data_IF_878632029820
#
_entry.id   IF_878632029820
#
_cell.length_a   1.000
_cell.length_b   1.000
_cell.length_c   1.000
_cell.angle_alpha   90.00
_cell.angle_beta   90.00
_cell.angle_gamma   90.00
#
_symmetry.space_group_name_H-M   'P 1'
#
loop_
_entity.id
_entity.type
_entity.pdbx_description
1 polymer ?
#
# COMPACT_ATOMS: atom_id res chain seq x y z
N UNK A 1 91.01 -14.48 -1.74
CA UNK A 1 91.31 -14.26 -2.96
C UNK A 1 89.77 -14.25 -3.63
N UNK A 2 89.42 -12.71 -4.31
CA UNK A 2 88.57 -12.67 -4.96
C UNK A 2 88.53 -12.76 -6.27
N UNK A 3 87.69 -12.57 -7.43
CA UNK A 3 87.37 -12.07 -8.52
C UNK A 3 86.15 -11.77 -9.11
N UNK A 4 85.89 -10.46 -8.89
CA UNK A 4 85.55 -9.28 -9.50
C UNK A 4 85.08 -9.01 -10.84
N UNK A 5 84.26 -8.32 -11.08
CA UNK A 5 83.98 -7.65 -12.59
C UNK A 5 82.66 -7.12 -13.21
N UNK A 6 82.59 -6.07 -12.44
CA UNK A 6 81.93 -5.44 -12.89
C UNK A 6 81.55 -3.95 -14.21
N UNK A 7 81.84 -3.30 -15.18
CA UNK A 7 80.37 -2.93 -14.98
C UNK A 7 80.12 -2.00 -16.28
N UNK A 8 78.79 -1.56 -16.38
CA UNK A 8 78.43 0.00 -17.57
C UNK A 8 77.72 -0.66 -18.76
N UNK A 9 76.98 -0.15 -19.08
CA UNK A 9 76.17 1.47 -19.55
C UNK A 9 74.62 2.21 -19.44
N UNK A 10 74.84 2.99 -18.96
CA UNK A 10 73.53 4.03 -19.11
C UNK A 10 73.47 4.58 -20.42
N UNK A 11 72.28 4.82 -20.98
CA UNK A 11 71.77 6.02 -21.44
C UNK A 11 70.42 6.27 -21.16
N UNK A 12 70.31 7.60 -20.68
CA UNK A 12 68.74 8.12 -20.51
C UNK A 12 68.21 9.02 -22.48
N UNK A 13 67.40 8.87 -22.18
CA UNK A 13 66.76 10.54 -23.22
C UNK A 13 65.46 10.75 -22.52
N UNK A 14 65.02 11.78 -22.14
CA UNK A 14 63.87 12.29 -21.85
C UNK A 14 63.24 13.07 -22.62
N UNK A 15 61.85 12.82 -22.12
CA UNK A 15 60.71 13.96 -23.17
C UNK A 15 60.05 13.83 -23.88
N UNK A 16 58.58 13.72 -23.72
CA UNK A 16 57.16 14.21 -24.34
C UNK A 16 56.10 13.94 -24.42
N UNK A 17 55.12 14.10 -23.72
CA UNK A 17 53.56 13.77 -23.71
C UNK A 17 53.08 14.72 -24.66
N UNK A 18 52.03 14.00 -25.38
CA UNK A 18 51.04 14.16 -26.37
C UNK A 18 49.90 13.60 -26.38
N UNK A 19 48.59 14.11 -26.66
CA UNK A 19 47.22 13.09 -27.02
C UNK A 19 47.06 13.40 -27.91
N UNK A 20 46.32 11.93 -27.32
CA UNK A 20 45.85 11.25 -29.32
C UNK A 20 44.55 10.42 -29.26
N UNK A 21 43.71 10.74 -28.90
CA UNK A 21 42.02 9.57 -29.34
C UNK A 21 42.49 9.42 -30.48
N UNK A 22 41.97 7.86 -30.50
CA UNK A 22 41.61 6.94 -31.49
C UNK A 22 40.93 5.72 -31.22
N UNK A 23 40.03 5.84 -31.62
CA UNK A 23 38.93 5.07 -31.63
C UNK A 23 39.24 3.35 -32.20
N UNK A 24 39.14 2.57 -31.59
CA UNK A 24 38.79 1.28 -32.42
C UNK A 24 37.72 0.30 -31.85
N UNK A 25 36.85 0.15 -32.91
CA UNK A 25 35.61 -0.49 -32.59
C UNK A 25 36.36 -2.19 -32.31
N UNK A 26 35.85 -3.11 -31.60
CA UNK A 26 35.79 -4.63 -31.41
C UNK A 26 34.88 -4.61 -30.31
N UNK A 27 33.30 -5.10 -30.85
CA UNK A 27 32.63 -6.02 -30.23
C UNK A 27 33.28 -7.19 -30.21
N UNK A 28 33.20 -7.13 -29.34
CA UNK A 28 33.26 -8.79 -28.25
C UNK A 28 31.65 -8.86 -26.73
N UNK A 29 31.12 -9.30 -27.67
CA UNK A 29 30.35 -9.98 -26.64
C UNK A 29 30.71 -11.34 -25.63
N UNK A 30 31.14 -10.83 -24.03
CA UNK A 30 31.13 -11.69 -23.55
C UNK A 30 30.38 -11.83 -22.30
N UNK A 31 29.69 -12.69 -22.52
CA UNK A 31 28.66 -12.75 -21.47
C UNK A 31 29.71 -13.34 -20.19
N UNK A 32 29.28 -12.62 -19.06
CA UNK A 32 30.16 -13.02 -17.93
C UNK A 32 29.62 -13.02 -16.76
N UNK A 33 29.08 -14.29 -16.46
CA UNK A 33 28.32 -14.19 -15.18
C UNK A 33 29.00 -14.01 -14.26
N UNK A 34 29.39 -13.06 -12.83
CA UNK A 34 29.95 -12.53 -12.39
C UNK A 34 28.83 -12.82 -11.01
N UNK A 35 29.20 -13.89 -10.58
CA UNK A 35 28.88 -14.08 -9.28
C UNK A 35 28.67 -13.37 -7.85
N UNK A 36 27.29 -12.81 -7.62
CA UNK A 36 27.33 -12.30 -6.08
C UNK A 36 27.20 -12.76 -5.21
N UNK A 37 28.53 -13.46 -4.13
CA UNK A 37 28.65 -13.75 -2.94
C UNK A 37 28.11 -12.85 -2.05
N UNK A 38 26.93 -12.87 -1.75
CA UNK A 38 26.45 -12.20 0.03
C UNK A 38 26.66 -12.60 1.05
N UNK A 39 28.25 -11.96 1.86
CA UNK A 39 28.66 -12.27 3.17
C UNK A 39 28.24 -10.82 3.54
N UNK A 40 28.11 -10.55 4.55
CA UNK A 40 27.78 -10.60 6.06
C UNK A 40 28.02 -9.03 5.83
N UNK A 41 26.94 -8.27 6.26
CA UNK A 41 26.74 -6.53 6.53
C UNK A 41 25.91 -5.96 5.47
N UNK A 42 24.69 -4.83 6.56
CA UNK A 42 24.02 -3.91 5.90
C UNK A 42 24.71 -3.54 5.30
N UNK A 43 24.81 -3.87 3.24
CA UNK A 43 24.99 -2.83 3.01
C UNK A 43 24.30 -1.59 2.59
N UNK A 44 25.05 -0.26 2.88
CA UNK A 44 24.54 1.31 3.04
C UNK A 44 23.67 1.03 1.81
N UNK A 45 22.37 1.36 1.44
CA UNK A 45 21.16 1.55 0.71
C UNK A 45 21.88 2.23 -0.57
N UNK A 46 22.62 3.43 -0.26
CA UNK A 46 23.41 3.98 -1.51
C UNK A 46 24.02 2.87 -2.29
N UNK A 47 24.92 1.98 -2.16
CA UNK A 47 25.41 1.28 -2.92
C UNK A 47 24.64 0.44 -4.10
N UNK A 48 23.24 -0.22 -3.18
CA UNK A 48 22.45 -1.06 -4.16
C UNK A 48 21.44 0.03 -4.93
N UNK A 49 21.42 0.93 -4.77
CA UNK A 49 20.76 2.22 -5.29
C UNK A 49 21.86 2.63 -6.37
N UNK A 50 23.13 2.91 -5.93
CA UNK A 50 24.42 2.82 -7.23
C UNK A 50 24.63 2.20 -8.46
N UNK A 51 24.26 0.52 -7.92
CA UNK A 51 24.34 -0.54 -8.96
C UNK A 51 23.11 -0.12 -9.90
N UNK A 52 21.86 -0.19 -9.10
CA UNK A 52 20.80 -0.26 -10.25
C UNK A 52 20.47 1.26 -10.81
N UNK A 53 20.64 2.42 -10.80
CA UNK A 53 21.00 3.64 -10.96
C UNK A 53 21.91 3.53 -12.48
N UNK A 54 23.27 2.39 -12.04
CA UNK A 54 24.23 2.63 -13.00
C UNK A 54 23.54 1.60 -14.38
N UNK A 55 23.23 0.68 -13.99
CA UNK A 55 22.68 0.01 -15.01
C UNK A 55 21.15 -0.15 -15.64
N UNK A 56 20.65 0.93 -15.10
CA UNK A 56 19.24 1.12 -15.59
C UNK A 56 19.19 2.18 -16.66
N UNK A 57 20.35 3.26 -16.27
CA UNK A 57 20.94 4.82 -16.82
C UNK A 57 20.01 6.05 -16.68
N UNK A 58 19.04 4.93 -15.50
CA UNK A 58 18.29 6.66 -14.50
C UNK A 58 19.13 7.32 -13.79
N UNK A 59 18.65 8.32 -13.31
CA UNK A 59 19.42 9.89 -12.92
C UNK A 59 19.07 9.53 -10.97
N UNK A 60 19.33 9.60 -10.38
CA UNK A 60 19.06 9.82 -8.98
C UNK A 60 17.42 10.78 -8.53
N UNK A 61 17.31 11.18 -9.18
CA UNK A 61 15.82 11.84 -9.78
C UNK A 61 14.61 11.05 -10.47
N UNK A 62 15.26 10.48 -10.83
CA UNK A 62 14.10 9.18 -11.44
C UNK A 62 12.83 8.65 -10.81
N UNK A 63 13.40 7.96 -9.57
CA UNK A 63 12.72 7.36 -8.60
C UNK A 63 11.62 8.31 -8.08
N UNK A 64 12.37 9.80 -7.82
CA UNK A 64 11.53 10.63 -7.27
C UNK A 64 10.54 10.92 -8.23
N UNK A 65 10.93 11.02 -9.21
CA UNK A 65 9.87 11.48 -10.50
C UNK A 65 8.96 10.40 -10.91
N UNK A 66 9.33 9.15 -10.73
CA UNK A 66 8.67 8.20 -11.14
C UNK A 66 7.48 8.00 -9.81
N UNK A 67 8.00 7.89 -8.90
CA UNK A 67 6.78 8.14 -7.38
C UNK A 67 5.89 8.79 -7.30
N UNK A 68 6.33 10.75 -7.41
CA UNK A 68 5.75 11.68 -7.59
C UNK A 68 4.27 11.43 -9.01
N UNK A 69 4.75 11.46 -9.78
CA UNK A 69 3.80 11.23 -11.07
C UNK A 69 2.68 10.20 -10.73
N UNK A 70 3.20 8.86 -10.23
CA UNK A 70 2.48 7.81 -10.12
C UNK A 70 1.56 8.23 -8.74
N UNK A 71 2.02 8.96 -7.49
CA UNK A 71 1.18 9.17 -6.35
C UNK A 71 0.36 10.79 -6.93
N UNK A 72 0.43 10.82 -7.87
CA UNK A 72 0.06 12.40 -8.05
C UNK A 72 -1.57 11.81 -8.90
N UNK A 73 -1.15 10.69 -9.73
CA UNK A 73 -1.82 10.13 -10.80
C UNK A 73 -3.23 9.41 -9.61
N UNK A 74 -2.89 9.17 -8.88
CA UNK A 74 -3.64 8.30 -7.71
C UNK A 74 -4.39 9.32 -7.12
N UNK A 75 -3.92 10.28 -6.68
CA UNK A 75 -4.49 11.32 -5.98
C UNK A 75 -5.42 12.37 -6.60
N UNK A 76 -5.28 12.41 -8.02
CA UNK A 76 -6.08 12.56 -9.04
C UNK A 76 -7.43 11.52 -8.99
N UNK A 77 -6.91 10.48 -9.40
CA UNK A 77 -7.83 8.92 -9.43
C UNK A 77 -8.84 9.17 -8.18
N UNK A 78 -8.38 8.92 -7.14
CA UNK A 78 -9.67 9.30 -5.91
C UNK A 78 -10.14 10.61 -5.90
N UNK A 79 -9.51 11.51 -5.70
CA UNK A 79 -10.13 13.02 -6.37
C UNK A 79 -11.20 13.16 -7.72
N UNK A 80 -10.98 12.47 -8.79
CA UNK A 80 -12.11 12.22 -10.02
C UNK A 80 -12.98 11.10 -9.18
N UNK A 81 -13.16 10.12 -8.20
CA UNK A 81 -13.85 9.26 -7.96
C UNK A 81 -14.87 9.80 -6.31
N UNK A 82 -13.77 10.61 -5.42
CA UNK A 82 -14.42 11.49 -5.03
C UNK A 82 -15.85 12.33 -5.30
N UNK A 83 -15.06 13.17 -6.23
CA UNK A 83 -15.94 14.32 -7.20
C UNK A 83 -16.86 13.67 -7.61
N UNK A 84 -16.72 12.60 -8.31
CA UNK A 84 -17.33 11.68 -8.85
C UNK A 84 -19.20 11.23 -8.22
N UNK A 85 -18.07 10.94 -7.16
CA UNK A 85 -19.15 10.92 -5.43
C UNK A 85 -20.20 12.06 -4.62
N UNK A 86 -19.55 12.72 -4.93
CA UNK A 86 -19.72 14.06 -4.72
C UNK A 86 -20.35 15.21 -4.84
N UNK A 87 -20.26 15.35 -6.26
CA UNK A 87 -21.25 16.15 -7.70
C UNK A 87 -22.43 15.57 -7.85
N UNK A 88 -22.52 14.30 -7.18
CA UNK A 88 -24.23 14.14 -7.01
C UNK A 88 -24.59 15.26 -6.81
N UNK A 89 -25.98 15.90 -7.32
CA UNK A 89 -26.43 16.92 -6.46
C UNK A 89 -26.67 16.28 -4.95
N UNK A 90 -26.66 17.21 -4.28
CA UNK A 90 -27.27 16.73 -2.72
C UNK A 90 -28.75 16.73 -2.91
N UNK A 91 -29.33 15.14 -2.21
CA UNK A 91 -30.68 15.47 -2.41
C UNK A 91 -31.38 16.64 -1.61
N UNK A 92 -30.29 17.01 -0.43
CA UNK A 92 -30.56 18.46 -0.01
C UNK A 92 -31.76 19.58 -1.33
N UNK A 93 -30.94 19.55 -2.12
CA UNK A 93 -31.53 20.12 -3.55
C UNK A 93 -32.75 19.59 -4.35
N UNK A 94 -33.01 18.36 -4.20
CA UNK A 94 -33.93 17.98 -4.69
C UNK A 94 -35.30 17.66 -4.02
N UNK A 95 -34.85 17.88 -2.42
CA UNK A 95 -36.08 18.11 -1.45
C UNK A 95 -36.44 19.52 -1.52
N UNK A 96 -35.60 20.55 -2.27
CA UNK A 96 -36.05 21.80 -2.09
C UNK A 96 -36.84 22.40 -2.93
N UNK A 97 -36.86 21.44 -4.11
CA UNK A 97 -38.02 21.66 -5.68
C UNK A 97 -39.54 20.74 -5.43
N UNK A 98 -39.35 19.86 -4.57
CA UNK A 98 -40.57 19.02 -4.11
C UNK A 98 -40.76 18.99 -2.90
N UNK A 99 -40.49 20.20 -2.19
CA UNK A 99 -41.50 20.63 -0.82
C UNK A 99 -42.68 21.44 -0.70
N UNK A 100 -43.42 21.44 -1.98
CA UNK A 100 -44.80 21.62 -2.03
C UNK A 100 -45.65 20.68 -1.81
N UNK A 101 -44.95 19.74 -1.76
CA UNK A 101 -45.58 17.77 -0.89
C UNK A 101 -44.89 17.53 0.15
N UNK A 102 -45.88 17.31 1.19
CA UNK A 102 -44.89 16.83 2.45
C UNK A 102 -44.67 15.52 1.86
N UNK A 103 -43.54 14.97 1.60
CA UNK A 103 -43.12 13.74 1.84
C UNK A 103 -43.22 13.31 2.98
N UNK A 104 -43.96 11.86 3.09
CA UNK A 104 -43.83 11.39 4.64
C UNK A 104 -42.31 11.50 4.96
N UNK A 105 -41.86 11.93 5.95
CA UNK A 105 -40.02 11.25 6.44
C UNK A 105 -39.96 10.04 6.26
N UNK A 106 -38.85 9.58 5.67
CA UNK A 106 -38.35 8.57 5.13
C UNK A 106 -38.46 7.76 6.31
N UNK A 107 -38.61 6.33 6.29
CA UNK A 107 -38.29 5.39 7.40
C UNK A 107 -37.17 5.36 7.25
N UNK A 108 -36.16 6.27 7.58
CA UNK A 108 -34.20 5.68 8.31
C UNK A 108 -34.45 4.52 8.64
N UNK A 109 -35.33 3.60 8.93
CA UNK A 109 -35.34 2.69 10.24
C UNK A 109 -35.27 1.03 9.28
N UNK A 110 -34.47 0.50 9.33
CA UNK A 110 -34.45 -0.73 8.22
C UNK A 110 -33.19 -1.05 7.59
N UNK A 111 -32.92 -2.26 6.84
CA UNK A 111 -32.03 -2.41 5.74
C UNK A 111 -32.05 -2.28 4.70
N UNK A 112 -30.57 -1.45 4.09
CA UNK A 112 -30.27 -0.91 2.92
C UNK A 112 -31.16 -1.68 1.96
N UNK A 113 -31.06 -2.64 1.83
CA UNK A 113 -31.88 -3.71 0.94
C UNK A 113 -33.65 -2.96 0.64
N UNK A 114 -33.65 -2.79 1.95
CA UNK A 114 -35.88 -2.42 1.86
C UNK A 114 -36.29 -1.11 1.69
N UNK A 115 -34.50 0.08 1.22
CA UNK A 115 -35.10 1.39 1.52
C UNK A 115 -35.40 1.50 -0.22
N UNK A 116 -35.74 2.62 -0.80
CA UNK A 116 -36.37 3.06 -2.03
C UNK A 116 -34.64 3.03 -2.78
N UNK A 117 -34.66 2.44 -3.94
CA UNK A 117 -33.84 3.00 -4.98
C UNK A 117 -32.79 4.29 -4.52
N UNK A 118 -33.32 5.59 -4.32
CA UNK A 118 -32.84 6.90 -4.15
C UNK A 118 -31.98 6.36 -2.94
N UNK A 119 -32.42 6.07 -1.66
CA UNK A 119 -32.06 6.00 -0.38
C UNK A 119 -30.65 5.23 -0.65
N UNK A 120 -31.02 4.15 -1.15
CA UNK A 120 -30.09 2.87 -1.11
C UNK A 120 -28.53 3.12 -1.68
N UNK A 121 -28.89 4.13 -3.29
CA UNK A 121 -27.75 4.54 -3.55
C UNK A 121 -27.11 5.92 -2.74
N UNK A 122 -27.78 6.50 -2.25
CA UNK A 122 -27.27 7.54 -1.19
C UNK A 122 -26.04 6.69 -0.21
N UNK A 123 -26.57 5.95 0.40
CA UNK A 123 -25.83 5.11 1.12
C UNK A 123 -24.62 4.88 0.81
N UNK A 124 -24.59 4.00 -0.47
CA UNK A 124 -23.40 3.18 -0.72
C UNK A 124 -22.31 4.16 -1.37
N UNK A 125 -23.61 5.49 -2.06
CA UNK A 125 -22.08 6.16 -2.50
C UNK A 125 -21.46 7.28 -1.40
N UNK A 126 -22.02 7.52 -0.18
CA UNK A 126 -21.59 7.89 1.04
C UNK A 126 -20.57 6.90 1.71
N UNK A 127 -20.63 5.67 1.52
CA UNK A 127 -19.80 4.29 2.33
C UNK A 127 -18.60 4.38 1.22
N UNK A 128 -18.58 4.46 0.11
CA UNK A 128 -17.45 4.96 -0.78
C UNK A 128 -16.80 5.83 -0.97
N UNK A 129 -17.58 6.62 -0.80
CA UNK A 129 -16.87 8.36 -0.67
C UNK A 129 -15.69 8.67 0.75
N UNK A 130 -16.20 7.77 1.81
CA UNK A 130 -15.35 7.56 3.26
C UNK A 130 -14.04 6.75 2.54
N UNK A 131 -14.37 5.84 2.29
CA UNK A 131 -13.63 5.13 1.67
C UNK A 131 -12.37 5.56 0.35
N UNK A 132 -12.56 6.43 -0.33
CA UNK A 132 -11.31 7.41 -0.84
C UNK A 132 -10.71 7.76 -0.58
N UNK A 133 -11.63 8.65 0.66
CA UNK A 133 -10.99 9.81 1.75
C UNK A 133 -10.15 9.08 2.44
N UNK A 134 -10.22 7.95 3.09
CA UNK A 134 -9.64 6.92 3.64
C UNK A 134 -8.34 6.82 2.92
N UNK A 135 -8.50 6.32 1.99
CA UNK A 135 -7.56 5.38 0.83
C UNK A 135 -6.27 7.02 0.30
N UNK A 136 -6.95 8.27 0.22
CA UNK A 136 -6.33 8.88 0.08
C UNK A 136 -5.46 9.55 0.97
N UNK A 137 -5.94 9.88 1.88
CA UNK A 137 -4.94 10.30 2.99
C UNK A 137 -3.40 8.89 3.28
N UNK A 138 -4.34 7.75 3.49
CA UNK A 138 -3.07 6.68 3.46
C UNK A 138 -1.88 7.08 2.55
N UNK A 139 -2.44 6.94 1.04
CA UNK A 139 -1.52 7.66 -0.19
C UNK A 139 -0.74 8.50 0.51
N UNK A 140 -1.33 9.92 0.81
CA UNK A 140 -0.59 11.11 0.93
C UNK A 140 0.40 11.00 2.34
N UNK A 141 0.22 10.51 3.12
CA UNK A 141 1.08 9.70 4.30
C UNK A 141 1.74 9.09 3.99
N UNK A 142 1.78 7.73 3.26
CA UNK A 142 2.82 7.33 2.73
C UNK A 142 4.02 7.52 1.98
N UNK A 143 3.18 8.29 0.86
CA UNK A 143 4.07 9.25 0.09
C UNK A 143 5.28 10.55 0.75
N UNK A 144 4.70 10.82 1.44
CA UNK A 144 5.35 11.94 2.39
C UNK A 144 6.74 10.86 2.96
N UNK A 145 6.16 10.08 3.82
CA UNK A 145 6.95 9.34 4.95
C UNK A 145 8.23 8.54 3.88
N UNK A 146 7.70 8.03 3.05
CA UNK A 146 8.59 7.44 1.98
C UNK A 146 10.01 8.42 1.45
N UNK A 147 9.63 9.53 0.85
CA UNK A 147 10.21 10.97 0.57
C UNK A 147 10.93 11.60 1.35
N UNK A 148 10.28 11.78 2.52
CA UNK A 148 11.00 12.88 3.28
C UNK A 148 11.67 12.21 4.31
N UNK A 149 11.10 11.13 4.62
CA UNK A 149 11.09 9.90 6.16
C UNK A 149 12.44 9.17 5.52
N UNK A 150 12.16 8.39 4.41
CA UNK A 150 13.50 7.39 3.59
C UNK A 150 14.02 6.87 4.62
N UNK A 151 15.39 6.52 5.00
CA UNK A 151 16.09 5.98 5.52
C UNK A 151 16.18 6.18 7.01
N UNK A 152 16.28 7.54 6.96
CA UNK A 152 16.36 7.82 8.55
C UNK A 152 15.19 7.41 8.98
N UNK A 153 14.20 7.86 8.94
CA UNK A 153 12.63 7.35 9.27
C UNK A 153 12.66 6.24 9.47
N UNK A 154 13.08 5.51 8.75
CA UNK A 154 13.03 3.62 9.08
C UNK A 154 14.15 3.60 10.15
N UNK A 155 15.38 3.64 10.01
CA UNK A 155 16.30 3.68 11.02
C UNK A 155 15.77 4.14 12.47
N UNK A 156 15.07 5.34 12.38
CA UNK A 156 14.88 5.95 13.78
C UNK A 156 13.64 4.92 14.32
N UNK A 157 12.68 4.91 13.47
CA UNK A 157 11.41 4.16 13.79
C UNK A 157 12.10 2.48 14.40
N UNK A 158 13.29 2.05 13.91
CA UNK A 158 13.54 0.69 14.33
C UNK A 158 14.83 0.81 15.93
N UNK A 159 15.27 2.08 16.00
CA UNK A 159 16.04 1.95 17.15
C UNK A 159 15.20 2.88 18.10
N UNK A 160 15.43 4.19 18.09
CA UNK A 160 14.72 5.12 19.14
C UNK A 160 13.14 5.47 19.39
N UNK A 161 12.86 4.96 17.99
CA UNK A 161 11.20 5.62 17.70
C UNK A 161 10.15 4.50 17.91
N UNK A 162 10.76 3.04 18.33
CA UNK A 162 10.22 1.80 18.11
C UNK A 162 9.02 1.77 19.28
N UNK A 163 8.99 2.90 19.85
CA UNK A 163 7.37 3.04 20.82
C UNK A 163 6.33 3.49 19.68
N UNK A 164 6.92 4.34 18.94
CA UNK A 164 5.70 4.78 17.75
C UNK A 164 5.02 4.12 17.32
N UNK A 165 5.68 3.10 16.47
CA UNK A 165 5.19 2.12 16.26
C UNK A 165 3.95 1.13 16.87
N UNK A 166 4.46 0.61 17.61
CA UNK A 166 3.21 -0.59 18.91
C UNK A 166 2.48 0.85 19.52
N UNK A 167 2.65 1.82 19.96
CA UNK A 167 1.41 2.99 20.11
C UNK A 167 0.57 3.07 18.98
N UNK A 168 1.09 3.44 17.61
CA UNK A 168 -0.17 3.42 16.92
C UNK A 168 -0.77 2.14 16.20
N UNK A 169 -0.47 1.20 16.75
CA UNK A 169 -0.83 -0.12 16.52
C UNK A 169 -1.98 -0.20 17.66
N UNK A 170 -1.54 0.10 18.97
CA UNK A 170 -2.54 -0.54 20.26
C UNK A 170 -3.85 0.73 19.86
N UNK A 171 -3.32 2.07 19.51
CA UNK A 171 -4.27 2.83 19.55
C UNK A 171 -5.19 3.03 18.33
N UNK A 172 -5.03 2.19 16.99
CA UNK A 172 -5.85 2.05 16.10
C UNK A 172 -6.93 0.51 16.70
N UNK A 173 -6.34 -0.29 17.54
CA UNK A 173 -7.24 -1.36 17.95
C UNK A 173 -7.98 -0.74 18.99
N UNK A 174 -7.84 0.47 19.96
CA UNK A 174 -8.22 1.16 20.81
C UNK A 174 -9.55 1.93 20.18
N UNK A 175 -9.12 2.52 19.09
CA UNK A 175 -10.10 3.34 18.53
C UNK A 175 -10.85 2.75 17.80
N UNK A 176 -10.81 1.60 17.59
CA UNK A 176 -11.73 0.90 16.42
C UNK A 176 -12.87 0.15 17.38
N UNK A 177 -12.09 -0.19 18.94
CA UNK A 177 -12.75 -0.66 19.67
C UNK A 177 -13.96 0.39 20.32
N UNK A 178 -13.15 1.72 20.40
CA UNK A 178 -14.12 3.00 20.84
C UNK A 178 -15.00 3.11 19.30
N UNK A 179 -14.97 3.19 18.14
CA UNK A 179 -15.65 3.12 16.90
C UNK A 179 -16.91 2.43 17.13
N UNK A 180 -16.61 0.42 17.24
CA UNK A 180 -17.50 -0.37 18.35
C UNK A 180 -19.12 0.14 18.97
N UNK A 181 -18.44 1.13 20.13
CA UNK A 181 -18.59 1.84 21.13
C UNK A 181 -20.14 2.84 20.97
N UNK A 182 -19.18 3.65 19.98
CA UNK A 182 -19.96 5.32 19.43
C UNK A 182 -20.05 5.32 17.92
N UNK A 183 -20.98 3.71 17.04
CA UNK A 183 -20.75 3.97 15.83
C UNK A 183 -22.38 4.73 15.54
N UNK A 184 -23.25 5.46 16.66
CA UNK A 184 -24.81 5.72 16.40
C UNK A 184 -24.56 7.07 16.74
N UNK A 185 -23.31 7.52 17.00
CA UNK A 185 -23.24 8.93 17.68
C UNK A 185 -22.50 9.93 16.79
N UNK A 186 -23.52 10.55 16.29
CA UNK A 186 -22.91 11.79 15.27
C UNK A 186 -22.69 13.04 16.22
N UNK A 187 -21.37 13.66 16.17
CA UNK A 187 -20.48 13.71 14.96
C UNK A 187 -19.11 12.67 15.61
N UNK A 188 -19.39 12.37 16.78
CA UNK A 188 -17.97 11.26 17.42
C UNK A 188 -17.87 10.06 16.36
N UNK A 189 -18.44 9.48 15.74
CA UNK A 189 -17.87 8.42 15.12
C UNK A 189 -17.17 8.91 13.74
N UNK A 190 -17.36 10.05 13.25
CA UNK A 190 -16.79 11.11 12.14
C UNK A 190 -15.39 10.88 12.24
N UNK A 191 -15.34 11.55 13.91
CA UNK A 191 -14.17 12.18 14.46
C UNK A 191 -13.07 10.61 14.74
N UNK A 192 -13.58 9.76 15.37
CA UNK A 192 -13.16 8.43 15.77
C UNK A 192 -12.47 7.98 14.15
N UNK A 193 -13.57 7.95 13.09
CA UNK A 193 -13.18 7.59 11.94
C UNK A 193 -11.77 7.95 11.69
N UNK A 194 -11.67 9.62 11.70
CA UNK A 194 -10.72 9.98 10.97
C UNK A 194 -9.16 9.45 11.71
N UNK A 195 -9.04 9.46 12.85
CA UNK A 195 -8.25 9.12 13.63
C UNK A 195 -7.95 8.32 13.74
N UNK A 196 -8.86 7.11 13.27
CA UNK A 196 -8.79 5.45 12.93
C UNK A 196 -7.59 5.62 11.94
N UNK A 197 -8.04 6.43 10.85
CA UNK A 197 -7.42 6.61 9.19
C UNK A 197 -6.25 7.37 9.80
N UNK A 198 -5.84 7.43 10.74
CA UNK A 198 -4.41 8.24 10.69
C UNK A 198 -3.55 7.48 11.14
N UNK A 199 -4.04 6.78 12.02
CA UNK A 199 -3.00 5.85 13.09
C UNK A 199 -2.92 5.08 11.86
N UNK A 200 -3.80 4.38 11.06
CA UNK A 200 -3.77 2.99 10.13
C UNK A 200 -2.99 3.43 9.06
N UNK A 201 -2.98 4.73 8.57
CA UNK A 201 -2.27 5.53 7.41
C UNK A 201 -0.57 5.64 7.89
N UNK A 202 -0.55 6.10 8.92
CA UNK A 202 0.97 5.71 9.73
C UNK A 202 1.70 4.64 9.58
N UNK A 203 0.83 4.05 9.89
CA UNK A 203 1.23 2.17 9.83
C UNK A 203 1.38 1.36 8.43
N UNK A 204 0.84 2.37 7.51
CA UNK A 204 0.66 1.49 6.06
C UNK A 204 1.80 2.36 5.78
N UNK A 205 2.07 3.29 5.95
CA UNK A 205 3.14 4.50 5.72
C UNK A 205 4.43 4.04 6.28
N UNK A 206 4.52 3.57 7.47
CA UNK A 206 5.90 2.79 7.79
C UNK A 206 6.38 1.72 7.42
N UNK A 207 5.50 0.78 6.84
CA UNK A 207 5.30 -0.15 5.86
C UNK A 207 6.08 0.18 4.69
N UNK A 208 5.34 1.01 4.15
CA UNK A 208 6.19 1.37 2.49
C UNK A 208 7.26 2.12 2.50
N UNK A 209 7.83 2.89 3.91
CA UNK A 209 9.28 3.67 4.02
C UNK A 209 9.93 2.38 4.27
N UNK A 210 9.44 1.27 4.92
CA UNK A 210 11.15 0.14 5.45
C UNK A 210 11.03 -0.39 3.52
N UNK A 211 10.07 -0.39 3.03
CA UNK A 211 10.34 -1.00 1.61
C UNK A 211 10.83 -0.40 0.76
N UNK A 212 10.50 1.00 1.19
CA UNK A 212 11.62 2.25 0.07
C UNK A 212 12.99 2.12 0.53
N UNK A 213 13.60 2.36 2.36
CA UNK A 213 14.70 2.12 2.50
C UNK A 213 15.31 1.31 2.34
N UNK A 214 14.81 -0.04 1.71
CA UNK A 214 15.06 -1.57 1.03
C UNK A 214 15.11 -1.50 -0.21
N UNK A 215 15.48 -0.34 -0.72
CA UNK A 215 15.38 -0.22 -2.60
C UNK A 215 14.33 -0.83 -3.13
N UNK A 216 13.34 -1.23 -2.90
CA UNK A 216 11.84 -1.83 -3.20
C UNK A 216 10.53 -0.70 -3.56
N UNK A 217 11.29 0.52 -3.22
CA UNK A 217 10.20 1.49 -3.56
C UNK A 217 8.89 1.60 -4.63
N UNK A 218 9.56 0.74 -5.66
CA UNK A 218 8.56 0.81 -6.88
C UNK A 218 7.89 -0.39 -6.80
N UNK A 219 8.08 -1.35 -5.87
CA UNK A 219 7.00 -2.98 -5.47
C UNK A 219 5.43 -1.62 -4.41
N UNK A 220 6.39 -1.21 -3.94
CA UNK A 220 5.03 -0.40 -3.54
C UNK A 220 4.02 0.13 -4.39
N UNK A 221 4.32 0.81 -5.35
CA UNK A 221 3.20 1.34 -6.17
C UNK A 221 2.85 0.38 -7.20
N UNK A 222 3.44 -0.55 -7.60
CA UNK A 222 2.92 -1.60 -8.34
C UNK A 222 1.51 -2.27 -7.46
N UNK A 223 2.42 -3.08 -6.26
CA UNK A 223 1.10 -3.74 -5.30
C UNK A 223 -0.04 -2.78 -5.22
N UNK A 224 0.03 -1.51 -5.19
CA UNK A 224 -0.75 -0.22 -5.00
C UNK A 224 -1.58 -0.67 -6.50
N UNK A 225 -1.38 -0.77 -7.17
CA UNK A 225 -2.32 -0.73 -8.72
C UNK A 225 -2.87 -1.71 -9.24
N UNK A 226 -2.32 -2.92 -8.73
CA UNK A 226 -2.79 -4.78 -8.69
C UNK A 226 -3.98 -4.34 -7.79
N UNK A 227 -3.64 -3.78 -6.32
CA UNK A 227 -5.12 -3.81 -5.35
C UNK A 227 -5.68 -2.99 -5.65
N UNK A 228 -5.17 -1.93 -6.74
CA UNK A 228 -6.57 -1.43 -6.66
C UNK A 228 -7.87 -1.59 -8.23
N UNK A 229 -6.92 -2.01 -8.67
CA UNK A 229 -7.74 -2.87 -9.75
C UNK A 229 -8.51 -4.06 -9.64
N UNK A 230 -7.92 -5.05 -8.48
CA UNK A 230 -8.87 -6.44 -8.44
C UNK A 230 -9.91 -5.49 -7.13
N UNK A 231 -9.69 -4.57 -6.20
CA UNK A 231 -10.92 -4.11 -5.78
C UNK A 231 -11.61 -3.42 -6.55
N UNK A 232 -11.66 -2.82 -7.66
CA UNK A 232 -12.33 -2.24 -8.63
C UNK A 232 -13.40 -3.51 -9.01
N UNK A 233 -12.46 -4.41 -9.49
CA UNK A 233 -13.28 -5.21 -10.30
C UNK A 233 -14.11 -6.07 -9.51
N UNK A 234 -13.43 -6.63 -8.27
CA UNK A 234 -14.46 -7.14 -7.16
C UNK A 234 -16.31 -6.52 -6.87
N UNK A 235 -15.65 -5.34 -6.78
CA UNK A 235 -16.62 -4.53 -6.26
C UNK A 235 -18.09 -4.22 -7.38
N UNK A 236 -17.05 -4.13 -8.70
CA UNK A 236 -18.44 -3.72 -9.22
C UNK A 236 -18.87 -5.32 -9.76
N UNK A 237 -17.78 -6.39 -9.72
CA UNK A 237 -18.82 -7.90 -9.90
C UNK A 237 -19.69 -8.23 -8.82
N UNK A 238 -19.55 -7.66 -7.37
CA UNK A 238 -20.59 -7.88 -6.32
C UNK A 238 -21.49 -6.94 -6.25
N UNK A 239 -21.59 -5.80 -6.67
CA UNK A 239 -22.75 -4.79 -7.01
C UNK A 239 -24.04 -5.19 -8.17
N UNK A 240 -23.35 -6.04 -9.35
CA UNK A 240 -23.96 -6.53 -10.46
C UNK A 240 -24.66 -8.07 -10.35
N UNK A 241 -23.66 -8.40 -9.65
CA UNK A 241 -23.93 -10.16 -9.17
C UNK A 241 -25.14 -10.54 -8.26
N UNK A 242 -25.97 -11.17 -8.72
CA UNK A 242 -27.12 -11.68 -8.14
C UNK A 242 -27.02 -12.85 -6.90
N UNK A 243 -25.24 -13.31 -6.87
CA UNK A 243 -25.07 -14.34 -6.07
C UNK A 243 -25.27 -13.69 -4.47
N UNK A 244 -25.95 -14.80 -3.78
CA UNK A 244 -25.72 -14.10 -2.13
C UNK A 244 -24.84 -14.84 -1.86
N UNK A 245 -23.84 -13.41 -1.14
CA UNK A 245 -22.34 -13.92 -0.14
C UNK A 245 -22.59 -14.40 1.25
N UNK A 246 -23.46 -14.54 1.83
CA UNK A 246 -24.56 -14.63 3.21
C UNK A 246 -23.17 -15.61 3.82
N UNK A 247 -23.51 -16.75 3.28
CA UNK A 247 -22.13 -17.78 3.37
C UNK A 247 -21.32 -17.50 4.06
N UNK A 248 -20.52 -16.59 3.05
CA UNK A 248 -19.28 -16.17 4.03
C UNK A 248 -19.25 -15.66 5.30
N UNK A 249 -20.61 -14.52 5.98
CA UNK A 249 -19.97 -14.14 6.67
C UNK A 249 -19.99 -15.38 8.03
N UNK A 250 -19.93 -16.46 8.00
CA UNK A 250 -19.45 -17.24 8.81
C UNK A 250 -18.13 -18.01 8.92
N UNK A 251 -17.83 -18.05 7.62
CA UNK A 251 -16.45 -18.94 7.49
C UNK A 251 -15.38 -17.77 7.33
N UNK A 252 -15.56 -16.13 6.70
CA UNK A 252 -14.63 -15.48 6.50
C UNK A 252 -14.22 -15.27 8.13
N UNK A 253 -14.69 -14.72 9.30
CA UNK A 253 -13.76 -14.59 10.66
C UNK A 253 -13.21 -15.96 10.89
N UNK A 254 -13.59 -17.35 11.02
CA UNK A 254 -12.70 -18.37 11.22
C UNK A 254 -11.46 -18.42 10.17
N UNK A 255 -11.50 -17.94 8.99
CA UNK A 255 -10.15 -18.21 8.36
C UNK A 255 -9.30 -17.34 8.59
N UNK A 256 -10.10 -15.77 8.80
CA UNK A 256 -9.00 -14.64 9.24
C UNK A 256 -8.13 -15.05 10.95
N UNK A 257 -9.02 -15.93 11.76
CA UNK A 257 -8.76 -16.37 12.82
C UNK A 257 -7.51 -17.04 12.53
N UNK A 258 -7.56 -18.12 12.10
CA UNK A 258 -6.27 -19.19 11.17
C UNK A 258 -5.25 -18.51 10.79
N UNK A 259 -5.80 -17.55 10.04
CA UNK A 259 -4.63 -16.33 9.38
C UNK A 259 -4.06 -15.91 10.76
N UNK A 260 -4.42 -15.32 11.34
CA UNK A 260 -3.79 -14.19 12.61
C UNK A 260 -3.42 -15.94 13.38
N UNK A 261 -3.51 -16.79 13.65
CA UNK A 261 -2.47 -17.95 14.48
C UNK A 261 -1.52 -18.36 13.26
N UNK A 262 -1.77 -18.54 12.70
CA UNK A 262 -0.75 -18.99 11.06
C UNK A 262 0.28 -17.55 11.57
N UNK A 263 -0.18 -16.46 10.91
CA UNK A 263 1.20 -14.92 11.12
C UNK A 263 1.85 -15.07 12.53
N UNK A 264 1.65 -15.37 13.60
CA UNK A 264 1.89 -15.49 14.79
C UNK A 264 3.40 -16.71 14.77
N UNK A 265 2.50 -17.76 14.88
CA UNK A 265 3.45 -19.32 14.15
C UNK A 265 4.52 -19.08 13.49
N UNK A 266 4.23 -18.07 12.07
CA UNK A 266 5.60 -17.67 10.95
C UNK A 266 6.50 -16.70 11.75
N UNK A 267 5.97 -15.83 12.53
CA UNK A 267 6.64 -14.66 13.29
C UNK A 267 7.48 -15.37 14.43
N UNK A 268 6.85 -16.40 15.25
CA UNK A 268 7.98 -16.57 16.41
C UNK A 268 8.91 -18.39 16.24
N UNK A 269 8.31 -18.76 15.09
CA UNK A 269 9.14 -20.36 15.16
C UNK A 269 9.43 -20.46 13.84
N UNK A 270 9.01 -20.21 12.42
CA UNK A 270 9.09 -20.52 10.99
C UNK A 270 9.53 -19.65 10.27
N UNK A 271 10.16 -18.50 10.34
CA UNK A 271 10.63 -17.32 9.27
C UNK A 271 10.92 -18.21 8.20
N UNK A 272 10.93 -18.94 7.18
CA UNK A 272 11.14 -19.44 5.79
C UNK A 272 10.43 -18.88 5.01
N UNK A 273 11.61 -18.28 3.59
CA UNK A 273 10.95 -17.60 2.46
C UNK A 273 9.33 -18.36 2.56
N UNK A 274 9.80 -19.30 1.93
CA UNK A 274 7.75 -20.44 1.27
C UNK A 274 7.02 -20.40 1.91
N UNK A 275 7.42 -20.00 3.76
CA UNK A 275 6.08 -19.97 4.69
C UNK A 275 5.64 -18.43 4.76
N UNK A 276 6.59 -17.58 3.92
CA UNK A 276 5.93 -16.06 4.06
C UNK A 276 5.32 -15.79 2.83
N UNK A 277 5.29 -16.49 1.46
CA UNK A 277 4.87 -16.75 0.45
C UNK A 277 3.59 -16.76 0.46
N UNK A 278 3.59 -18.52 0.84
CA UNK A 278 2.10 -19.17 1.03
C UNK A 278 1.42 -18.30 2.37
N UNK A 279 1.46 -17.93 3.48
CA UNK A 279 0.84 -16.89 3.95
C UNK A 279 0.18 -15.86 3.43
N UNK A 280 1.21 -14.79 2.64
CA UNK A 280 0.50 -14.00 1.79
C UNK A 280 -0.25 -14.24 0.79
N UNK A 281 -0.07 -15.43 -0.11
CA UNK A 281 -0.88 -16.30 -1.19
C UNK A 281 -2.31 -16.61 -0.76
N UNK A 282 -2.04 -16.93 1.02
CA UNK A 282 -3.42 -17.58 1.63
C UNK A 282 -4.47 -16.08 2.23
N UNK A 283 -3.42 -15.02 2.65
CA UNK A 283 -4.31 -13.59 3.28
C UNK A 283 -4.81 -12.96 1.58
N UNK A 284 -4.33 -13.04 0.49
CA UNK A 284 -5.04 -12.24 -0.27
C UNK A 284 -5.86 -12.90 -0.97
N UNK A 285 -5.93 -14.23 -0.81
CA UNK A 285 -6.92 -15.34 -1.09
C UNK A 285 -8.69 -14.61 -0.17
N UNK A 286 -7.93 -14.64 0.85
CA UNK A 286 -9.34 -14.49 2.25
C UNK A 286 -9.89 -13.24 2.32
N UNK A 287 -9.20 -12.27 1.81
CA UNK A 287 -8.78 -10.90 2.19
C UNK A 287 -9.65 -10.73 0.63
N UNK A 288 -9.49 -11.11 -0.88
CA UNK A 288 -10.11 -10.77 -1.85
C UNK A 288 -11.79 -11.45 -1.64
N UNK A 289 -11.86 -12.58 -0.95
CA UNK A 289 -13.38 -12.72 -0.29
C UNK A 289 -13.95 -11.94 0.44
N UNK A 290 -12.97 -11.33 1.33
CA UNK A 290 -14.08 -10.18 1.91
C UNK A 290 -14.43 -9.34 1.32
N UNK A 291 -13.92 -8.82 0.58
CA UNK A 291 -14.23 -7.30 -0.71
C UNK A 291 -15.41 -7.63 -1.09
N UNK A 292 -15.66 -9.15 -1.37
CA UNK A 292 -16.83 -9.49 -2.49
C UNK A 292 -17.69 -9.26 -1.04
N UNK A 293 -17.74 -9.85 0.14
CA UNK A 293 -18.76 -10.35 1.21
C UNK A 293 -19.23 -8.58 1.91
N UNK A 294 -18.26 -7.67 1.89
CA UNK A 294 -18.67 -6.92 2.52
C UNK A 294 -18.97 -5.83 1.25
N UNK A 295 -18.67 -5.73 0.33
CA UNK A 295 -19.23 -5.36 -0.82
C UNK A 295 -20.96 -5.46 -0.93
N UNK A 296 -20.80 -6.96 -1.14
CA UNK A 296 -22.11 -7.75 -0.93
C UNK A 296 -23.13 -7.21 0.82
N UNK A 297 -22.73 -6.84 1.82
CA UNK A 297 -23.71 -6.75 3.06
C UNK A 297 -23.82 -5.35 2.73
N UNK A 298 -23.18 -4.03 1.86
CA UNK A 298 -23.20 -2.82 2.11
C UNK A 298 -24.45 -2.68 1.50
N UNK A 299 -24.32 -3.47 0.02
CA UNK A 299 -25.90 -3.09 -0.65
C UNK A 299 -27.02 -3.65 -0.27
N UNK A 300 -27.04 -5.23 0.93
CA UNK A 300 -28.01 -5.66 1.00
C UNK A 300 -28.61 -5.86 2.65
N UNK A 301 -27.50 -5.69 3.32
CA UNK A 301 -27.43 -6.19 4.63
C UNK A 301 -27.34 -4.89 5.76
N UNK A 302 -26.93 -4.25 5.73
CA UNK A 302 -26.45 -3.09 6.52
C UNK A 302 -27.75 -2.33 6.62
N UNK A 303 -27.32 -1.36 8.35
CA UNK A 303 -28.86 -0.89 8.24
C UNK A 303 -28.08 0.65 7.63
N UNK A 304 -28.98 1.52 7.58
CA UNK A 304 -28.32 3.05 6.79
C UNK A 304 -27.78 4.08 7.47
N UNK A 305 -27.74 3.55 9.14
CA UNK A 305 -26.26 4.46 9.68
C UNK A 305 -25.25 3.59 9.61
N UNK A 306 -25.21 2.49 9.44
CA UNK A 306 -24.04 1.69 9.43
C UNK A 306 -23.35 2.16 8.61
N UNK A 307 -23.16 2.80 7.65
CA UNK A 307 -22.23 3.42 6.95
C UNK A 307 -20.72 3.38 6.96
N UNK A 308 -20.52 3.85 8.62
CA UNK A 308 -19.19 4.47 9.25
C UNK A 308 -18.23 2.20 9.30
N UNK A 309 -19.06 1.58 9.95
CA UNK A 309 -18.73 0.61 9.72
C UNK A 309 -18.73 0.13 8.46
N UNK A 310 -19.31 -0.07 7.46
CA UNK A 310 -19.04 -0.13 5.87
C UNK A 310 -17.78 0.12 5.48
N UNK A 311 -17.48 1.46 6.01
CA UNK A 311 -16.29 2.41 5.30
C UNK A 311 -14.95 1.39 6.06
N UNK A 312 -15.22 1.39 7.76
CA UNK A 312 -13.79 0.46 7.71
C UNK A 312 -13.56 -0.69 7.59
N UNK A 313 -14.55 -1.37 7.53
CA UNK A 313 -14.52 -2.80 6.78
C UNK A 313 -13.52 -3.15 5.55
N UNK A 314 -14.38 -2.49 4.18
CA UNK A 314 -13.56 -1.99 2.68
C UNK A 314 -11.96 -1.62 3.13
N UNK A 315 -12.39 -0.55 4.09
CA UNK A 315 -11.00 0.31 4.37
C UNK A 315 -9.39 -1.19 4.64
N UNK A 316 -9.79 -1.86 5.58
CA UNK A 316 -9.27 -2.54 6.08
C UNK A 316 -9.20 -3.79 5.21
N UNK A 317 -10.05 -4.18 4.55
CA UNK A 317 -9.84 -5.27 3.20
C UNK A 317 -8.58 -4.69 2.02
N UNK A 318 -9.25 -3.70 1.47
CA UNK A 318 -8.04 -2.73 0.62
C UNK A 318 -6.99 -3.00 1.39
N UNK A 319 -6.36 -2.45 2.71
CA UNK A 319 -5.46 -2.28 3.08
C UNK A 319 -4.67 -3.61 3.27
N UNK A 320 -5.22 -4.48 3.60
CA UNK A 320 -4.73 -5.81 4.08
C UNK A 320 -4.28 -6.63 2.67
N UNK A 321 -5.01 -6.76 1.56
CA UNK A 321 -4.73 -7.08 0.42
C UNK A 321 -3.45 -6.02 -0.19
N UNK A 322 -3.93 -5.37 -0.22
CA UNK A 322 -2.68 -4.51 -0.51
C UNK A 322 -1.06 -5.00 0.14
N UNK A 323 -1.41 -4.85 1.56
CA UNK A 323 -0.08 -5.91 2.65
C UNK A 323 0.49 -7.06 1.82
N UNK A 324 -0.91 -7.68 1.61
CA UNK A 324 -0.15 -9.60 1.20
C UNK A 324 -0.04 -9.30 -0.62
N UNK A 325 -0.07 -8.43 -1.24
CA UNK A 325 0.12 -8.17 -2.93
C UNK A 325 1.62 -7.87 -2.91
N UNK A 326 1.39 -6.52 -1.87
CA UNK A 326 3.47 -6.51 -1.48
C UNK A 326 4.00 -7.65 -0.92
N UNK A 327 3.63 -8.08 -0.37
CA UNK A 327 4.61 -8.87 0.54
C UNK A 327 5.07 -10.08 -0.85
N UNK A 328 4.06 -10.57 -1.89
CA UNK A 328 4.16 -11.26 -2.43
C UNK A 328 5.23 -10.83 -3.52
N UNK A 329 4.77 -9.42 -4.51
CA UNK A 329 5.79 -9.47 -5.33
C UNK A 329 7.32 -8.96 -4.41
N UNK A 330 7.37 -8.86 -3.04
CA UNK A 330 8.51 -8.73 -2.45
C UNK A 330 9.59 -10.06 -2.33
N UNK A 331 8.48 -10.92 -2.49
CA UNK A 331 9.03 -12.31 -2.40
C UNK A 331 10.00 -13.38 -3.81
N UNK A 332 8.80 -12.48 -5.13
CA UNK A 332 9.57 -12.65 -6.66
C UNK A 332 10.64 -11.73 -6.94
N UNK A 333 11.60 -11.02 -6.29
CA UNK A 333 12.56 -10.29 -6.78
C UNK A 333 13.88 -10.15 -5.72
N UNK A 334 13.82 -11.11 -4.50
CA UNK A 334 14.94 -11.61 -3.64
C UNK A 334 15.45 -12.99 -4.01
N UNK A 335 15.52 -13.73 -5.09
CA UNK A 335 15.81 -14.58 -5.51
C UNK A 335 16.44 -14.34 -7.43
#
# INVERSE_FOLDING_TARGET
>A
QPASGTPSKQSMSAIAADDGNMQNTGVTASMGAGAYSAQNGFQTGTEYDQAVYQASGANPGTMFYMMAAVAIGYMFFFTMMMVSCYTRPSMYGYYRTVTDVEMPKPPLTGVVAQLDAQWRKAFITKVYAILCVQLAITVAISFVMMQFGGYDLARWVMTDGYWTRNASFIASIAVLIGLMCYKNKHPLNIILLGVFTCFMSYLIGLTCTFYAAAGMGVLVVEAFAITSIIFIALTAFAMYSKIDFSFLGMILPCLLLILIVWGFFVFVFFDSFAFRQAYALAGTIIFVLYILYDTHSICERMEYDDYVFGAVSLYLDFLNLFLFILQLLSGGRRD
#
